data_IF_858964365064
#
_entry.id   IF_858964365064
#
_cell.length_a   1.000
_cell.length_b   1.000
_cell.length_c   1.000
_cell.angle_alpha   90.00
_cell.angle_beta   90.00
_cell.angle_gamma   90.00
#
_symmetry.space_group_name_H-M   'P 1'
#
loop_
_entity.id
_entity.type
_entity.pdbx_description
1 polymer ?
#
# COMPACT_ATOMS: atom_id res chain seq x y z
N UNK A 1 -11.12 -7.57 -5.13
CA UNK A 1 -10.36 -7.79 -3.49
C UNK A 1 -9.55 -9.50 -3.39
N UNK A 2 -10.15 -10.22 -3.97
CA UNK A 2 -9.60 -11.92 -4.38
C UNK A 2 -8.37 -11.84 -4.54
N UNK A 3 -8.32 -10.83 -6.31
CA UNK A 3 -6.99 -10.99 -7.01
C UNK A 3 -6.55 -9.80 -6.59
N UNK A 4 -6.27 -9.00 -5.22
CA UNK A 4 -5.76 -8.04 -3.97
C UNK A 4 -3.81 -8.57 -4.75
N UNK A 5 -2.96 -8.09 -5.01
CA UNK A 5 -1.53 -8.24 -4.49
C UNK A 5 -0.81 -8.71 -3.78
N UNK A 6 -1.40 -7.73 -2.52
CA UNK A 6 -0.91 -7.54 -0.96
C UNK A 6 -1.17 -8.54 -0.68
N UNK A 7 -2.58 -9.50 -0.47
CA UNK A 7 -3.27 -9.70 -0.18
C UNK A 7 -2.99 -11.50 -0.15
N UNK A 8 -2.42 -11.85 -2.01
CA UNK A 8 -2.25 -13.42 -2.05
C UNK A 8 -0.30 -13.17 -1.86
N UNK A 9 0.44 -11.75 -1.88
CA UNK A 9 1.94 -11.63 -1.10
C UNK A 9 2.55 -12.01 0.02
N UNK A 10 0.96 -12.01 1.18
CA UNK A 10 0.86 -12.14 3.23
C UNK A 10 0.61 -13.49 2.69
N UNK A 11 -0.23 -14.32 2.36
CA UNK A 11 -0.25 -15.54 2.28
C UNK A 11 0.77 -16.32 1.87
N UNK A 12 1.55 -15.85 0.77
CA UNK A 12 2.63 -16.74 0.06
C UNK A 12 4.03 -16.32 0.87
N UNK A 13 4.21 -15.08 1.74
CA UNK A 13 5.15 -15.32 2.76
C UNK A 13 4.74 -16.35 4.06
N UNK A 14 3.56 -16.36 4.81
CA UNK A 14 3.21 -17.15 5.55
C UNK A 14 3.13 -18.29 5.31
N UNK A 15 3.35 -19.15 4.15
CA UNK A 15 3.67 -20.42 3.46
C UNK A 15 4.98 -20.74 3.62
N UNK A 16 6.09 -19.45 3.07
CA UNK A 16 7.62 -19.83 2.97
C UNK A 16 8.21 -20.00 4.07
N UNK A 17 7.73 -18.66 5.44
CA UNK A 17 7.98 -19.10 6.49
C UNK A 17 7.99 -19.91 7.37
N UNK A 18 6.98 -20.76 6.66
CA UNK A 18 6.64 -21.79 8.13
C UNK A 18 5.62 -21.92 8.92
N UNK A 19 5.05 -20.16 9.14
CA UNK A 19 4.62 -19.51 10.13
C UNK A 19 3.62 -20.45 10.53
N UNK A 20 3.65 -20.49 12.25
CA UNK A 20 2.27 -21.20 13.08
C UNK A 20 1.38 -20.83 12.91
N UNK A 21 0.26 -21.35 13.15
CA UNK A 21 -1.22 -20.28 13.10
C UNK A 21 -1.51 -18.86 13.65
N UNK A 22 -0.61 -18.77 14.92
CA UNK A 22 -0.59 -17.88 15.78
C UNK A 22 0.10 -16.54 14.99
N UNK A 23 0.88 -17.08 14.76
CA UNK A 23 2.21 -16.05 13.90
C UNK A 23 1.97 -15.50 12.65
N UNK A 24 1.04 -16.25 12.36
CA UNK A 24 0.15 -16.32 10.70
C UNK A 24 -0.85 -15.60 11.15
N UNK A 25 -2.14 -15.36 11.72
CA UNK A 25 -3.01 -14.48 12.41
C UNK A 25 -2.44 -13.12 12.42
N UNK A 26 -0.96 -13.03 13.39
CA UNK A 26 -0.79 -11.61 14.08
C UNK A 26 -0.05 -10.91 12.90
N UNK A 27 0.77 -11.55 12.28
CA UNK A 27 1.05 -11.20 10.56
C UNK A 27 0.28 -10.59 9.63
N UNK A 28 -1.12 -11.55 9.67
CA UNK A 28 -2.19 -11.64 8.29
C UNK A 28 -2.61 -9.95 8.88
N UNK A 29 -2.73 -9.55 10.50
CA UNK A 29 -3.44 -8.48 10.82
C UNK A 29 -2.56 -7.73 10.82
N UNK A 30 -1.14 -7.58 11.13
CA UNK A 30 -0.52 -6.38 10.74
C UNK A 30 -0.48 -6.03 9.35
N UNK A 31 -0.27 -7.21 8.59
CA UNK A 31 -0.40 -6.28 7.05
C UNK A 31 -1.54 -5.83 6.62
N UNK A 32 -2.74 -6.59 7.18
CA UNK A 32 -4.51 -5.80 6.73
C UNK A 32 -4.20 -4.13 7.41
N UNK A 33 -3.81 -3.82 8.49
CA UNK A 33 -3.84 -2.93 9.08
C UNK A 33 -2.67 -1.93 8.33
N UNK A 34 -1.59 -2.53 7.95
CA UNK A 34 -0.59 -1.63 7.22
C UNK A 34 -1.35 -1.12 5.68
N UNK A 35 -1.72 -1.83 5.36
CA UNK A 35 -2.38 -1.82 3.75
C UNK A 35 -3.56 -0.86 3.98
N UNK A 36 -4.35 -0.68 4.94
CA UNK A 36 -5.40 0.26 5.54
C UNK A 36 -4.69 1.56 5.61
N UNK A 37 -3.93 1.49 6.38
CA UNK A 37 -3.15 2.95 6.42
C UNK A 37 -2.53 3.53 5.30
N UNK A 38 -1.87 2.98 4.43
CA UNK A 38 -1.83 3.40 2.57
C UNK A 38 -2.75 3.93 2.42
N UNK A 39 -3.69 2.61 1.81
CA UNK A 39 -5.25 3.48 1.71
C UNK A 39 -5.76 4.86 1.41
N UNK A 40 -5.61 4.51 3.00
CA UNK A 40 -6.15 5.92 3.81
C UNK A 40 -5.19 6.97 3.15
N UNK A 41 -3.88 7.24 3.46
CA UNK A 41 -3.19 7.93 3.12
C UNK A 41 -3.74 8.51 1.29
N UNK A 42 -3.39 7.24 0.57
CA UNK A 42 -3.49 7.46 -1.12
C UNK A 42 -4.87 7.98 -1.65
N UNK A 43 -6.11 7.90 -0.70
CA UNK A 43 -6.93 8.51 -0.64
C UNK A 43 -7.44 9.71 0.08
N UNK A 44 -6.52 9.78 0.70
CA UNK A 44 -6.62 11.77 1.38
C UNK A 44 -5.50 12.38 -0.40
N UNK A 45 -4.89 11.83 -0.46
CA UNK A 45 -3.73 12.34 -1.76
C UNK A 45 -4.93 12.62 -2.79
N UNK A 46 -5.61 11.55 -2.91
CA UNK A 46 -6.35 11.34 -4.51
C UNK A 46 -7.33 12.48 -4.41
N UNK A 47 -8.41 12.76 -3.01
CA UNK A 47 -9.21 13.91 -2.99
C UNK A 47 -8.52 15.31 -2.67
N UNK A 48 -6.83 15.74 -2.91
CA UNK A 48 -6.24 17.00 -2.87
C UNK A 48 -5.96 17.20 -4.18
N UNK A 49 -5.71 16.31 -5.08
CA UNK A 49 -5.45 15.68 -6.59
C UNK A 49 -6.73 16.61 -6.97
N UNK A 50 -7.39 16.42 -6.30
CA UNK A 50 -8.81 16.32 -7.52
C UNK A 50 -9.36 17.60 -7.29
N UNK A 51 -8.72 18.20 -6.47
CA UNK A 51 -9.29 20.35 -6.03
C UNK A 51 -8.03 20.44 -6.90
N UNK A 52 -6.79 20.21 -7.16
CA UNK A 52 -5.73 20.81 -7.93
C UNK A 52 -6.12 20.99 -8.87
N UNK A 53 -4.88 21.78 -9.71
CA UNK A 53 -4.83 22.24 -11.18
C UNK A 53 -4.02 21.31 -12.16
N UNK A 54 -4.34 20.02 -12.19
CA UNK A 54 -3.32 18.84 -13.16
C UNK A 54 -3.54 19.37 -14.68
N UNK A 55 -2.89 19.29 -15.55
CA UNK A 55 -2.69 19.37 -16.62
C UNK A 55 -3.12 18.38 -17.54
N UNK A 56 -3.72 18.71 -18.68
CA UNK A 56 -4.97 17.68 -19.15
C UNK A 56 -4.05 16.27 -19.39
N UNK A 57 -2.50 16.54 -20.04
CA UNK A 57 -1.70 15.53 -20.37
C UNK A 57 -1.34 14.49 -19.20
N UNK A 58 -1.67 14.85 -17.75
CA UNK A 58 -1.08 13.90 -16.22
C UNK A 58 -2.62 13.62 -16.19
N UNK A 59 -3.93 14.14 -16.33
CA UNK A 59 -5.25 13.47 -15.78
C UNK A 59 -5.35 12.45 -15.61
N UNK A 60 -6.11 11.77 -14.58
CA UNK A 60 -6.47 9.97 -14.12
C UNK A 60 -5.54 9.93 -13.49
N UNK A 61 -4.68 8.36 -14.43
CA UNK A 61 -4.11 7.34 -14.14
C UNK A 61 -2.56 7.78 -13.90
N UNK A 62 -1.95 8.68 -15.15
CA UNK A 62 -0.58 9.37 -14.76
C UNK A 62 -0.04 9.84 -13.43
N UNK A 63 -1.01 10.75 -13.07
CA UNK A 63 -0.78 11.39 -11.69
C UNK A 63 -1.09 10.94 -10.92
N UNK A 64 -2.14 9.55 -10.57
CA UNK A 64 -2.42 8.78 -9.99
C UNK A 64 -0.37 8.04 -9.35
N UNK A 65 -0.34 7.42 -10.35
CA UNK A 65 0.98 6.71 -10.88
C UNK A 65 2.36 7.77 -10.04
N UNK A 66 2.15 8.77 -10.38
CA UNK A 66 3.46 10.03 -9.82
C UNK A 66 2.92 9.97 -8.31
N UNK A 67 1.65 9.80 -7.65
CA UNK A 67 1.59 10.22 -6.19
C UNK A 67 1.82 9.02 -5.62
N UNK A 68 2.07 7.39 -6.33
CA UNK A 68 2.03 6.27 -5.26
C UNK A 68 3.37 6.27 -5.08
N UNK A 69 4.56 6.61 -6.71
CA UNK A 69 5.61 6.40 -6.29
C UNK A 69 6.20 7.53 -5.22
N UNK A 70 5.83 8.62 -5.09
CA UNK A 70 6.49 9.52 -4.24
C UNK A 70 5.71 8.69 -2.35
N UNK A 71 4.84 8.35 -2.54
CA UNK A 71 3.96 7.60 -1.20
C UNK A 71 4.97 6.56 -1.01
N UNK A 72 5.30 5.48 -2.03
CA UNK A 72 6.30 4.24 -1.82
C UNK A 72 7.81 4.99 -1.40
N UNK A 73 8.30 6.26 -1.79
CA UNK A 73 9.38 6.88 -1.27
C UNK A 73 9.44 7.25 0.17
N UNK A 74 8.61 7.99 0.10
CA UNK A 74 8.00 8.16 1.40
C UNK A 74 8.34 6.59 2.86
N UNK A 75 7.56 5.73 2.34
CA UNK A 75 7.95 4.84 2.92
C UNK A 75 9.18 4.31 3.09
N UNK A 76 9.23 4.25 2.11
CA UNK A 76 11.63 3.50 2.00
C UNK A 76 12.01 4.31 3.18
N UNK A 77 11.51 5.51 3.61
CA UNK A 77 11.94 5.81 4.46
C UNK A 77 12.15 5.32 5.98
N UNK A 78 11.05 4.09 5.77
CA UNK A 78 11.11 3.21 7.21
C UNK A 78 11.55 2.06 6.87
N UNK A 79 12.09 1.70 5.60
CA UNK A 79 13.45 0.30 5.81
C UNK A 79 14.64 0.71 6.56
N UNK A 80 15.12 0.29 7.59
CA UNK A 80 15.64 -0.35 8.70
C UNK A 80 15.34 0.27 9.82
N UNK A 81 14.15 0.07 9.92
CA UNK A 81 13.28 0.27 11.35
C UNK A 81 13.50 -1.29 11.51
N UNK A 82 13.97 -1.40 12.84
CA UNK A 82 14.05 -3.11 13.19
C UNK A 82 13.02 -3.69 13.78
#
# INVERSE_FOLDING_TARGET
ITTNCAVLGVALLNVQEKSDFVHSLMYGFGSALGFMLVMLLFTGLRVRLALAQVPPAFSGAPIGFVTASLLALAFMGFAGLA
#
